data_IF_894303587240
#
_entry.id   IF_894303587240
#
_cell.length_a   1.000
_cell.length_b   1.000
_cell.length_c   1.000
_cell.angle_alpha   90.00
_cell.angle_beta   90.00
_cell.angle_gamma   90.00
#
_symmetry.space_group_name_H-M   'P 1'
#
loop_
_entity.id
_entity.type
_entity.pdbx_description
1 polymer ?
#
# COMPACT_ATOMS: atom_id res chain seq x y z
N UNK A 1 7.48 -27.29 2.91
CA UNK A 1 7.41 -26.58 1.61
C UNK A 1 6.69 -27.34 0.26
N UNK A 2 5.77 -26.64 0.15
CA UNK A 2 5.24 -26.97 -1.18
C UNK A 2 6.20 -26.38 -2.75
N UNK A 3 5.87 -26.48 -3.23
CA UNK A 3 6.61 -25.44 -4.86
C UNK A 3 5.53 -25.88 -6.46
N UNK A 4 5.94 -25.18 -6.95
CA UNK A 4 5.16 -25.06 -8.37
C UNK A 4 6.25 -24.51 -9.13
N UNK A 5 6.49 -24.76 -10.53
CA UNK A 5 7.06 -24.06 -11.48
C UNK A 5 5.95 -24.02 -12.42
N UNK A 6 5.11 -22.50 -12.13
CA UNK A 6 3.98 -21.78 -12.45
C UNK A 6 2.70 -22.51 -12.16
N UNK A 7 1.67 -23.15 -13.12
CA UNK A 7 0.81 -24.21 -12.94
C UNK A 7 0.90 -25.45 -12.23
N UNK A 8 2.36 -25.76 -12.63
CA UNK A 8 2.84 -27.45 -12.05
C UNK A 8 3.04 -27.58 -10.66
N UNK A 9 2.40 -27.78 -10.17
CA UNK A 9 2.86 -28.31 -8.88
C UNK A 9 4.41 -29.68 -8.34
N UNK A 10 4.87 -29.30 -8.29
CA UNK A 10 6.21 -30.34 -7.98
C UNK A 10 5.48 -30.98 -6.71
N UNK A 11 6.28 -32.53 -7.04
CA UNK A 11 5.80 -33.91 -6.09
C UNK A 11 7.24 -33.56 -4.75
N UNK A 12 7.21 -34.27 -3.89
CA UNK A 12 8.19 -34.40 -3.17
C UNK A 12 9.30 -34.72 -3.64
N UNK A 13 9.49 -35.45 -4.26
CA UNK A 13 10.83 -36.02 -4.78
C UNK A 13 11.37 -35.10 -5.54
N UNK A 14 10.74 -34.19 -6.67
CA UNK A 14 11.37 -33.44 -7.60
C UNK A 14 11.77 -32.35 -6.44
N UNK A 15 10.80 -32.31 -5.86
CA UNK A 15 11.33 -31.07 -4.27
C UNK A 15 12.78 -31.11 -3.92
N UNK A 16 13.19 -32.56 -3.32
CA UNK A 16 14.58 -32.85 -2.97
C UNK A 16 15.79 -33.08 -3.86
N UNK A 17 15.38 -33.05 -5.34
CA UNK A 17 16.52 -33.19 -6.50
C UNK A 17 16.48 -31.80 -6.65
N UNK A 18 15.51 -30.86 -6.58
CA UNK A 18 15.78 -29.25 -7.24
C UNK A 18 16.38 -28.94 -5.81
N UNK A 19 15.94 -28.55 -5.22
CA UNK A 19 16.66 -27.75 -3.81
C UNK A 19 17.35 -28.72 -2.65
N UNK A 20 17.49 -30.22 -2.80
CA UNK A 20 18.31 -30.87 -2.09
C UNK A 20 17.66 -31.17 -0.57
N UNK A 21 16.55 -30.08 -0.64
CA UNK A 21 15.28 -30.66 1.06
C UNK A 21 14.53 -29.91 0.60
N UNK A 22 13.63 -30.18 1.83
CA UNK A 22 12.18 -29.43 2.01
C UNK A 22 12.25 -28.06 2.34
N UNK A 23 13.46 -27.81 2.81
CA UNK A 23 13.55 -26.51 3.93
C UNK A 23 15.17 -25.63 3.03
N UNK A 24 13.71 -24.32 3.04
CA UNK A 24 15.05 -23.67 2.37
C UNK A 24 15.87 -22.90 3.35
N UNK A 25 16.94 -22.87 3.31
CA UNK A 25 18.11 -22.51 4.05
C UNK A 25 18.09 -21.00 4.09
N UNK A 26 19.03 -20.36 4.75
CA UNK A 26 19.40 -18.74 5.16
C UNK A 26 20.22 -18.50 4.11
N UNK A 27 20.62 -19.33 2.96
CA UNK A 27 21.98 -18.56 1.97
C UNK A 27 20.49 -19.01 0.72
N UNK A 28 19.83 -19.70 0.04
CA UNK A 28 19.09 -19.64 -0.73
C UNK A 28 17.86 -18.83 -0.46
N UNK A 29 17.37 -18.24 0.75
CA UNK A 29 16.45 -17.62 1.19
C UNK A 29 17.04 -15.48 0.39
N UNK A 30 17.93 -15.69 0.45
CA UNK A 30 18.65 -14.72 0.02
C UNK A 30 18.57 -14.42 -1.36
N UNK A 31 18.37 -15.50 -2.48
CA UNK A 31 18.02 -15.42 -3.30
C UNK A 31 16.28 -15.15 -4.12
N UNK A 32 15.81 -15.23 -2.82
CA UNK A 32 14.08 -15.27 -3.16
C UNK A 32 13.35 -14.29 -3.02
N UNK A 33 12.61 -13.69 -3.56
CA UNK A 33 11.80 -12.97 -3.59
C UNK A 33 10.83 -13.09 -2.56
N UNK A 34 10.38 -12.38 -1.65
CA UNK A 34 9.04 -12.35 -0.45
C UNK A 34 7.93 -11.59 -1.20
N UNK A 35 6.82 -12.32 -1.60
CA UNK A 35 5.44 -11.49 -1.34
C UNK A 35 4.46 -11.37 -0.77
N UNK A 36 4.50 -9.91 -0.37
CA UNK A 36 3.55 -10.21 1.41
C UNK A 36 2.66 -9.03 1.29
N UNK A 37 2.11 -8.43 0.29
CA UNK A 37 0.73 -7.62 -0.19
C UNK A 37 -0.07 -8.43 -0.75
N UNK A 38 -1.11 -7.64 -0.97
CA UNK A 38 -2.67 -7.93 -2.12
C UNK A 38 -2.36 -7.59 -3.35
N UNK A 39 -1.10 -6.80 -3.69
CA UNK A 39 -0.83 -6.32 -4.91
C UNK A 39 0.83 -7.28 -5.91
N UNK A 40 1.35 -8.14 -4.93
CA UNK A 40 1.99 -9.41 -5.31
C UNK A 40 1.13 -10.24 -5.87
N UNK A 41 0.05 -10.47 -6.11
CA UNK A 41 -0.78 -11.66 -6.09
C UNK A 41 -1.02 -11.22 -7.92
N UNK A 42 -1.11 -10.16 -8.52
CA UNK A 42 -0.89 -9.65 -9.92
C UNK A 42 0.40 -9.63 -10.35
N UNK A 43 1.37 -9.46 -9.68
CA UNK A 43 3.26 -9.56 -10.15
C UNK A 43 2.70 -11.62 -10.27
N UNK A 44 2.66 -11.95 -9.19
CA UNK A 44 2.96 -13.89 -9.61
C UNK A 44 2.21 -14.12 -10.39
N UNK A 45 0.95 -13.65 -11.00
CA UNK A 45 0.42 -14.33 -12.04
C UNK A 45 1.06 -13.67 -12.98
N UNK A 46 1.63 -12.80 -13.52
CA UNK A 46 2.53 -11.80 -14.94
C UNK A 46 3.40 -12.88 -14.87
N UNK A 47 4.40 -12.87 -13.83
CA UNK A 47 5.69 -13.82 -13.67
C UNK A 47 5.16 -15.36 -14.46
N UNK A 48 3.99 -15.54 -13.54
CA UNK A 48 3.81 -17.18 -14.38
C UNK A 48 3.58 -17.14 -15.85
N UNK A 49 2.49 -16.54 -16.11
CA UNK A 49 2.06 -16.33 -17.68
C UNK A 49 3.34 -16.47 -18.15
N UNK A 50 4.19 -15.34 -17.88
CA UNK A 50 5.26 -15.14 -19.01
C UNK A 50 6.29 -15.99 -18.67
N UNK A 51 6.43 -16.99 -17.66
CA UNK A 51 7.75 -18.48 -17.34
C UNK A 51 6.58 -19.45 -18.43
N UNK A 52 5.71 -19.00 -17.96
CA UNK A 52 4.52 -20.44 -19.34
C UNK A 52 5.01 -19.97 -20.29
N UNK A 53 4.68 -19.03 -20.81
CA UNK A 53 4.96 -18.55 -22.40
C UNK A 53 6.38 -19.42 -23.31
N UNK A 54 7.31 -18.58 -22.20
CA UNK A 54 8.75 -19.11 -22.74
C UNK A 54 9.18 -20.44 -22.31
N UNK A 55 8.24 -21.39 -21.30
CA UNK A 55 8.14 -22.97 -21.45
C UNK A 55 7.76 -23.38 -22.95
N UNK A 56 6.57 -22.64 -23.04
CA UNK A 56 5.73 -23.45 -23.89
C UNK A 56 5.85 -23.31 -25.73
N UNK A 57 6.73 -22.30 -25.75
CA UNK A 57 7.93 -21.49 -26.80
C UNK A 57 9.22 -22.24 -26.71
N UNK A 58 9.60 -23.04 -25.81
CA UNK A 58 10.56 -23.81 -25.50
C UNK A 58 12.08 -22.55 -25.94
N UNK A 59 11.79 -21.71 -25.53
CA UNK A 59 12.64 -20.43 -25.02
C UNK A 59 13.66 -20.98 -23.96
N UNK A 60 14.97 -20.33 -23.97
CA UNK A 60 15.95 -20.51 -23.13
C UNK A 60 15.99 -19.19 -22.23
N UNK A 61 15.59 -18.99 -21.31
CA UNK A 61 15.72 -17.91 -20.11
C UNK A 61 16.39 -17.91 -18.69
N UNK A 62 16.58 -16.62 -18.49
CA UNK A 62 17.26 -16.32 -16.93
C UNK A 62 15.99 -16.05 -16.22
N UNK A 63 15.71 -16.94 -15.32
CA UNK A 63 14.37 -16.76 -14.39
C UNK A 63 15.05 -15.11 -13.75
N UNK A 64 15.89 -14.94 -13.16
CA UNK A 64 15.83 -13.65 -12.43
C UNK A 64 15.92 -12.92 -13.55
N UNK A 65 16.38 -12.22 -15.13
CA UNK A 65 16.18 -11.47 -15.70
C UNK A 65 14.74 -11.08 -16.18
N UNK A 66 14.19 -12.48 -15.71
CA UNK A 66 12.57 -12.41 -16.12
C UNK A 66 12.04 -11.60 -15.26
N UNK A 67 12.31 -12.18 -14.04
CA UNK A 67 11.63 -11.42 -12.65
C UNK A 67 12.28 -9.75 -12.56
N UNK A 68 13.01 -9.92 -12.99
CA UNK A 68 13.95 -8.02 -13.33
C UNK A 68 13.38 -7.09 -14.32
N UNK A 69 12.25 -8.08 -15.14
CA UNK A 69 11.91 -7.23 -16.45
C UNK A 69 10.54 -6.52 -15.93
N UNK A 70 9.97 -8.12 -15.63
CA UNK A 70 8.68 -7.96 -15.17
C UNK A 70 8.50 -6.57 -13.78
N UNK A 71 9.56 -6.57 -12.88
CA UNK A 71 9.59 -6.07 -11.97
C UNK A 71 9.70 -4.41 -12.33
N UNK A 72 10.69 -3.83 -13.08
CA UNK A 72 10.93 -3.15 -13.69
C UNK A 72 9.38 -2.49 -14.67
N UNK A 73 8.67 -3.33 -15.21
CA UNK A 73 7.39 -2.87 -16.04
C UNK A 73 6.41 -2.43 -15.03
N UNK A 74 6.28 -3.12 -13.93
CA UNK A 74 5.59 -2.85 -12.79
C UNK A 74 5.90 -1.19 -12.30
N UNK A 75 6.91 -1.49 -11.89
CA UNK A 75 7.74 -0.40 -11.27
C UNK A 75 7.86 1.18 -12.31
N UNK A 76 7.89 0.90 -13.58
CA UNK A 76 7.22 1.93 -14.75
C UNK A 76 6.00 2.56 -14.29
N UNK A 77 5.19 1.34 -14.02
CA UNK A 77 3.60 2.03 -14.16
C UNK A 77 3.20 2.51 -13.04
N UNK A 78 4.18 2.26 -12.05
CA UNK A 78 3.36 2.74 -10.70
C UNK A 78 4.33 4.10 -10.68
N UNK A 79 5.42 4.68 -10.97
CA UNK A 79 6.53 5.34 -11.06
C UNK A 79 5.98 6.67 -12.14
N UNK A 80 5.55 6.47 -13.24
CA UNK A 80 5.31 6.96 -14.57
C UNK A 80 3.53 7.74 -14.28
N UNK A 81 3.09 7.02 -12.80
CA UNK A 81 1.61 7.63 -12.00
C UNK A 81 0.30 7.17 -13.43
N UNK A 82 0.78 6.03 -14.56
CA UNK A 82 -0.29 5.56 -15.15
C UNK A 82 -1.32 5.22 -14.60
N UNK A 83 -0.77 3.75 -13.61
CA UNK A 83 -1.83 3.30 -12.68
C UNK A 83 -2.50 4.27 -11.92
N UNK A 84 -1.96 5.55 -11.41
CA UNK A 84 -2.82 5.97 -10.63
C UNK A 84 -4.05 7.27 -11.39
N UNK A 85 -3.45 7.48 -12.63
CA UNK A 85 -4.03 8.49 -13.56
C UNK A 85 -5.12 7.08 -14.55
N UNK A 86 -5.17 6.12 -14.18
CA UNK A 86 -6.18 5.08 -15.15
C UNK A 86 -7.07 5.26 -14.41
N UNK A 87 -6.72 4.80 -12.45
CA UNK A 87 -7.66 4.48 -11.74
C UNK A 87 -8.69 5.88 -11.38
N UNK A 88 -7.85 7.45 -11.42
CA UNK A 88 -8.46 8.24 -10.90
C UNK A 88 -9.59 8.56 -12.22
N UNK A 89 -9.25 8.39 -13.52
CA UNK A 89 -10.21 8.47 -15.27
C UNK A 89 -10.87 7.38 -15.04
N UNK A 90 -11.35 6.30 -14.00
CA UNK A 90 -12.17 5.50 -14.08
C UNK A 90 -12.59 5.47 -12.55
N UNK A 91 -12.78 6.45 -12.18
CA UNK A 91 -13.26 6.15 -10.77
C UNK A 91 -14.59 6.21 -10.32
N UNK A 92 -15.57 5.61 -11.45
CA UNK A 92 -16.97 5.26 -11.74
C UNK A 92 -16.89 4.16 -11.98
N UNK A 93 -15.65 2.86 -12.49
CA UNK A 93 -15.26 1.86 -12.91
C UNK A 93 -14.78 0.90 -11.66
N UNK A 94 -13.62 1.75 -11.07
CA UNK A 94 -13.13 1.27 -10.09
C UNK A 94 -13.70 1.14 -8.73
N UNK A 95 -14.86 1.79 -8.50
CA UNK A 95 -16.10 1.51 -7.75
C UNK A 95 -17.07 1.60 -8.45
N UNK A 96 -17.68 0.25 -8.86
CA UNK A 96 -18.95 0.33 -9.48
C UNK A 96 -19.80 0.62 -9.93
N UNK A 97 -20.23 2.07 -10.64
CA UNK A 97 -21.03 2.84 -10.18
C UNK A 97 -22.61 2.76 -11.61
N UNK A 98 -22.74 1.64 -12.07
CA UNK A 98 -23.78 1.38 -12.98
C UNK A 98 -23.56 -0.62 -13.49
N UNK A 99 -24.75 -1.26 -13.24
CA UNK A 99 -25.19 -2.05 -13.80
C UNK A 99 -25.46 -3.72 -13.65
N UNK A 100 -26.34 -3.93 -12.48
CA UNK A 100 -27.59 -5.14 -12.80
C UNK A 100 -26.81 -6.15 -12.69
N UNK A 101 -25.90 -6.64 -11.89
CA UNK A 101 -25.52 -8.12 -11.49
C UNK A 101 -25.78 -8.02 -9.99
N UNK A 102 -26.41 -9.47 -9.58
CA UNK A 102 -26.45 -9.35 -8.00
C UNK A 102 -25.20 -9.78 -7.14
N UNK A 103 -24.66 -10.34 -7.73
CA UNK A 103 -22.95 -10.49 -6.80
C UNK A 103 -22.58 -9.21 -6.86
N UNK A 104 -22.63 -8.08 -7.62
CA UNK A 104 -21.69 -6.50 -7.71
C UNK A 104 -22.58 -5.87 -6.62
N UNK A 105 -23.89 -5.99 -6.43
CA UNK A 105 -24.74 -5.28 -5.40
C UNK A 105 -24.43 -5.44 -4.01
N UNK A 106 -23.90 -6.24 -3.75
CA UNK A 106 -23.05 -6.89 -2.26
C UNK A 106 -22.20 -6.20 -2.47
N UNK A 107 -21.02 -6.08 -3.00
CA UNK A 107 -19.96 -5.65 -2.95
C UNK A 107 -19.79 -4.07 -2.83
N UNK A 108 -21.09 -3.20 -3.81
CA UNK A 108 -21.41 -1.94 -4.21
C UNK A 108 -21.82 -1.78 -2.52
N UNK A 109 -22.53 -2.42 -2.27
CA UNK A 109 -22.86 -2.18 -0.29
C UNK A 109 -22.17 -2.23 0.87
N UNK A 110 -21.52 -3.40 0.53
CA UNK A 110 -19.93 -3.38 1.50
C UNK A 110 -19.10 -1.71 1.35
N UNK A 111 -19.22 -1.71 0.08
CA UNK A 111 -17.92 -0.44 -0.26
C UNK A 111 -19.01 0.80 0.21
N UNK A 112 -20.16 1.11 -0.16
CA UNK A 112 -20.78 2.14 0.50
C UNK A 112 -20.66 2.22 1.63
N UNK A 113 -20.92 0.89 2.57
CA UNK A 113 -21.03 0.45 4.58
C UNK A 113 -19.75 1.00 4.12
N UNK A 114 -18.29 0.46 4.33
CA UNK A 114 -17.10 0.55 4.54
C UNK A 114 -16.99 2.25 4.60
N UNK A 115 -17.30 2.94 3.62
CA UNK A 115 -16.57 4.14 3.01
C UNK A 115 -17.11 4.91 4.52
N UNK A 116 -18.80 4.52 4.62
CA UNK A 116 -19.49 5.43 5.81
C UNK A 116 -19.15 5.31 7.06
N UNK A 117 -18.67 3.91 7.27
CA UNK A 117 -18.04 3.60 8.63
C UNK A 117 -16.56 4.03 8.74
N UNK A 118 -15.45 3.64 7.75
CA UNK A 118 -14.66 4.21 7.78
C UNK A 118 -14.65 6.10 8.18
N UNK A 119 -15.46 6.84 7.70
CA UNK A 119 -15.74 8.11 7.75
C UNK A 119 -15.95 8.78 9.25
N UNK A 120 -16.91 7.54 9.65
CA UNK A 120 -17.53 7.35 10.97
C UNK A 120 -16.77 7.50 12.07
N UNK A 121 -15.67 6.28 11.81
CA UNK A 121 -14.29 6.20 12.72
C UNK A 121 -13.76 7.33 13.29
N UNK A 122 -13.58 7.88 11.36
CA UNK A 122 -12.41 8.95 11.91
C UNK A 122 -12.66 10.29 12.93
N UNK A 123 -14.22 10.45 12.03
CA UNK A 123 -14.93 11.71 13.07
C UNK A 123 -14.87 11.34 14.47
N UNK A 124 -15.18 10.12 14.77
CA UNK A 124 -15.41 9.94 16.17
C UNK A 124 -14.34 10.10 17.21
N UNK A 125 -13.12 9.54 16.40
CA UNK A 125 -11.53 9.38 17.05
C UNK A 125 -11.25 11.00 16.87
N UNK A 126 -11.45 12.08 15.93
CA UNK A 126 -11.50 13.30 16.13
C UNK A 126 -12.13 14.29 17.21
N UNK A 127 -13.28 13.88 17.59
CA UNK A 127 -13.85 14.31 18.73
C UNK A 127 -13.73 14.00 19.88
N UNK A 128 -13.71 12.79 19.70
CA UNK A 128 -13.23 12.44 21.24
C UNK A 128 -11.43 12.63 21.36
N UNK A 129 -11.11 13.64 20.75
CA UNK A 129 -9.71 14.20 20.79
C UNK A 129 -8.82 13.99 20.46
N UNK A 130 -8.78 12.73 19.71
CA UNK A 130 -7.30 11.97 19.28
C UNK A 130 -6.68 12.82 17.82
N UNK A 131 -5.48 12.68 17.55
CA UNK A 131 -5.21 13.30 16.76
C UNK A 131 -4.38 12.40 15.27
N UNK A 132 -4.73 12.82 14.38
CA UNK A 132 -4.59 12.18 13.20
C UNK A 132 -3.55 12.00 12.25
N UNK A 133 -2.86 11.46 11.68
CA UNK A 133 -2.21 11.53 10.46
C UNK A 133 -1.70 10.42 9.55
N UNK A 134 -2.36 11.06 7.97
CA UNK A 134 -1.88 10.20 7.05
C UNK A 134 -0.69 10.16 6.56
N UNK A 135 0.01 8.54 6.23
CA UNK A 135 1.44 8.66 5.78
C UNK A 135 1.56 7.15 4.89
N UNK A 136 1.39 7.76 3.79
CA UNK A 136 1.67 7.42 2.37
C UNK A 136 2.53 7.54 1.65
N UNK A 137 3.25 6.26 0.56
CA UNK A 137 4.27 6.31 -0.25
C UNK A 137 3.67 6.96 -2.06
N UNK A 138 2.05 7.68 -1.91
CA UNK A 138 1.45 7.75 -3.08
C UNK A 138 1.67 9.28 -2.89
N UNK A 139 2.12 9.84 -4.37
CA UNK A 139 1.39 11.05 -4.34
C UNK A 139 0.45 11.68 -3.73
N UNK A 140 0.43 12.87 -3.81
CA UNK A 140 -0.84 13.66 -3.47
C UNK A 140 -2.28 14.11 -3.89
N UNK A 141 -1.76 14.34 -5.64
CA UNK A 141 -3.11 13.87 -6.59
C UNK A 141 -4.09 12.46 -6.15
N UNK A 142 -3.25 11.76 -6.16
CA UNK A 142 -3.89 10.28 -6.03
C UNK A 142 -4.21 10.08 -4.66
N UNK A 143 -3.76 10.45 -3.54
CA UNK A 143 -4.28 10.50 -2.10
C UNK A 143 -5.30 11.12 -2.14
N UNK A 144 -5.42 12.56 -2.60
CA UNK A 144 -6.72 13.67 -2.56
C UNK A 144 -7.64 13.26 -3.68
N UNK A 145 -7.38 12.17 -5.08
CA UNK A 145 -8.49 11.77 -5.75
C UNK A 145 -9.70 10.73 -5.10
N UNK A 146 -8.68 9.70 -4.42
CA UNK A 146 -8.58 8.84 -3.73
C UNK A 146 -9.82 8.87 -2.34
N UNK A 147 -9.21 9.73 -1.49
CA UNK A 147 -9.82 10.33 -0.15
C UNK A 147 -11.25 10.91 -0.51
N UNK A 148 -11.31 12.05 -1.78
CA UNK A 148 -12.59 12.39 -1.97
C UNK A 148 -13.39 11.38 -2.39
N UNK A 149 -13.05 10.45 -3.15
CA UNK A 149 -13.78 9.58 -4.44
C UNK A 149 -14.34 8.78 -2.68
N UNK A 150 -13.50 8.20 -1.40
CA UNK A 150 -13.79 7.32 -0.63
C UNK A 150 -14.86 8.20 0.40
N UNK A 151 -15.16 9.70 0.67
CA UNK A 151 -15.25 10.46 1.84
C UNK A 151 -16.41 11.71 1.37
N UNK A 152 -16.38 11.87 0.13
CA UNK A 152 -17.34 13.32 -0.39
C UNK A 152 -18.34 13.11 -0.68
N UNK A 153 -18.86 11.91 -1.03
CA UNK A 153 -20.16 11.55 -1.59
C UNK A 153 -20.70 11.70 0.47
N UNK A 154 -20.51 11.67 1.40
CA UNK A 154 -20.89 11.14 2.52
C UNK A 154 -20.00 12.29 3.68
N UNK A 155 -19.07 13.28 3.08
CA UNK A 155 -19.49 15.39 3.87
C UNK A 155 -19.91 15.94 3.06
N UNK A 156 -20.92 16.82 3.81
CA UNK A 156 -21.41 17.87 3.07
C UNK A 156 -20.72 18.91 1.97
N UNK A 157 -21.31 19.37 1.25
CA UNK A 157 -20.52 20.48 0.48
C UNK A 157 -19.39 21.50 0.66
N UNK A 158 -19.16 21.05 2.27
CA UNK A 158 -17.98 22.28 2.62
C UNK A 158 -16.96 21.56 3.34
N UNK A 159 -16.92 20.20 3.81
CA UNK A 159 -16.00 19.82 4.59
C UNK A 159 -14.81 18.88 3.88
N UNK A 160 -13.53 19.17 4.29
CA UNK A 160 -12.53 18.54 2.74
C UNK A 160 -12.00 17.37 3.87
N UNK A 161 -11.89 16.68 3.42
CA UNK A 161 -11.24 15.32 4.35
C UNK A 161 -10.34 15.65 4.74
N UNK A 162 -9.31 16.33 4.46
CA UNK A 162 -8.29 16.79 5.28
C UNK A 162 -8.21 17.19 6.20
N UNK A 163 -9.37 17.61 6.90
CA UNK A 163 -10.01 18.30 8.40
C UNK A 163 -9.82 16.92 9.31
N UNK A 164 -10.15 16.01 8.63
CA UNK A 164 -9.75 14.54 9.20
C UNK A 164 -8.40 13.93 9.67
N UNK A 165 -7.65 14.73 9.44
CA UNK A 165 -6.02 14.94 9.55
C UNK A 165 -5.86 15.73 10.35
N UNK A 166 -4.95 15.85 11.35
CA UNK A 166 -3.78 16.74 12.05
C UNK A 166 -2.37 16.90 10.84
N UNK A 167 -2.01 15.78 10.06
CA UNK A 167 -0.70 15.78 9.65
C UNK A 167 -1.42 15.16 8.33
N UNK A 168 -1.10 15.34 6.79
CA UNK A 168 -0.64 14.45 5.84
C UNK A 168 0.37 14.29 4.75
N UNK A 169 1.14 13.56 4.99
CA UNK A 169 2.32 13.06 4.23
C UNK A 169 2.53 11.71 3.22
N UNK A 170 2.76 12.87 2.38
CA UNK A 170 2.52 11.80 0.77
C UNK A 170 4.06 11.85 0.19
N UNK A 171 4.39 10.84 -0.44
CA UNK A 171 5.33 10.10 -0.57
C UNK A 171 6.61 10.03 0.25
N UNK A 172 6.04 9.39 1.51
CA UNK A 172 6.94 9.31 2.80
C UNK A 172 7.87 8.08 2.36
N UNK A 173 8.24 7.61 1.21
CA UNK A 173 9.19 6.50 0.38
C UNK A 173 9.71 5.51 2.02
N UNK A 174 8.13 5.03 2.77
CA UNK A 174 8.42 3.88 3.69
C UNK A 174 8.91 2.40 2.40
N UNK A 175 9.64 1.65 3.36
CA UNK A 175 10.27 1.69 4.87
C UNK A 175 11.18 2.32 4.87
N UNK A 176 12.01 3.02 4.01
CA UNK A 176 12.75 4.22 4.19
C UNK A 176 12.75 5.50 5.08
N UNK A 177 11.34 5.93 5.31
CA UNK A 177 10.96 6.66 6.13
C UNK A 177 11.29 6.52 7.91
N UNK A 178 11.57 5.42 8.21
CA UNK A 178 11.54 4.83 9.18
C UNK A 178 13.08 5.07 9.79
N UNK A 179 14.35 4.93 8.54
CA UNK A 179 15.72 4.80 9.34
C UNK A 179 16.31 5.82 8.35
N UNK A 180 16.18 6.77 7.79
CA UNK A 180 16.72 7.77 6.75
C UNK A 180 16.53 9.08 7.52
N UNK A 181 17.58 9.99 7.20
CA UNK A 181 17.52 11.13 7.75
C UNK A 181 16.80 12.28 6.41
N UNK A 182 16.09 12.17 6.12
CA UNK A 182 15.30 12.85 4.99
C UNK A 182 14.19 13.93 5.67
N UNK A 183 14.74 15.10 4.98
CA UNK A 183 13.64 16.36 6.04
C UNK A 183 12.52 16.82 4.96
N UNK A 184 11.94 16.96 5.97
CA UNK A 184 10.38 17.39 5.33
C UNK A 184 10.09 18.28 4.46
N UNK A 185 9.45 18.25 3.26
CA UNK A 185 9.05 19.46 2.79
C UNK A 185 7.25 19.41 2.37
N UNK A 186 7.32 21.39 3.00
CA UNK A 186 5.81 21.70 2.22
C UNK A 186 5.35 21.37 0.89
N UNK A 187 4.75 20.68 0.45
CA UNK A 187 4.18 20.54 -0.59
C UNK A 187 2.80 21.92 -1.32
N UNK A 188 3.45 22.84 -2.52
CA UNK A 188 2.19 23.40 -3.32
C UNK A 188 1.31 23.06 -4.13
N UNK A 189 0.01 22.93 -3.53
CA UNK A 189 -0.51 22.80 -4.28
C UNK A 189 -1.29 22.73 -5.59
N UNK A 190 -1.07 23.92 -5.58
CA UNK A 190 -1.50 25.31 -6.89
C UNK A 190 -0.05 25.37 -7.58
N UNK A 191 0.98 24.90 -7.65
CA UNK A 191 2.22 24.88 -7.87
C UNK A 191 2.78 23.13 -8.18
N UNK A 192 2.32 22.85 -7.84
CA UNK A 192 2.74 21.25 -7.95
C UNK A 192 4.29 21.40 -7.44
N UNK A 193 4.90 21.71 -6.39
CA UNK A 193 5.98 22.11 -6.23
C UNK A 193 6.59 22.05 -4.61
N UNK A 194 7.68 22.06 -4.47
CA UNK A 194 7.89 21.26 -3.12
C UNK A 194 9.05 22.67 -2.44
N UNK A 195 8.36 23.36 -1.18
CA UNK A 195 9.42 24.79 -0.59
C UNK A 195 10.68 24.35 -0.05
N UNK A 196 11.63 24.72 -0.28
CA UNK A 196 12.69 24.66 -0.33
C UNK A 196 13.01 24.69 2.08
N UNK A 197 12.06 25.49 2.04
CA UNK A 197 12.21 25.83 3.63
C UNK A 197 12.20 24.52 4.38
N UNK A 198 12.78 24.76 5.53
CA UNK A 198 12.37 23.86 6.43
C UNK A 198 11.40 23.87 6.92
N UNK A 199 11.00 22.88 7.32
CA UNK A 199 9.79 21.96 7.90
C UNK A 199 10.20 22.13 9.67
N UNK A 200 9.71 22.92 10.93
CA UNK A 200 9.42 22.96 11.48
C UNK A 200 8.25 22.68 12.76
N UNK A 201 7.26 22.90 12.21
CA UNK A 201 5.95 22.40 12.18
C UNK A 201 5.09 21.82 11.17
N UNK A 202 4.09 20.77 12.08
CA UNK A 202 3.16 20.56 10.74
C UNK A 202 1.77 21.32 11.01
N UNK A 203 1.71 22.50 9.58
CA UNK A 203 0.22 23.25 9.81
C UNK A 203 -0.94 22.64 9.34
N UNK A 204 -2.34 23.07 10.00
CA UNK A 204 -3.40 22.51 9.46
C UNK A 204 -3.45 23.59 7.74
N UNK A 205 -4.53 22.18 7.06
CA UNK A 205 -4.19 21.80 6.06
C UNK A 205 -3.21 22.18 4.92
N UNK A 206 -2.20 21.44 5.31
CA UNK A 206 -1.14 21.97 4.80
C UNK A 206 -0.43 20.41 4.13
N UNK A 207 0.23 19.91 3.18
CA UNK A 207 0.77 18.16 2.66
C UNK A 207 1.86 18.46 2.89
N UNK A 208 2.83 17.79 3.14
CA UNK A 208 4.35 17.55 3.52
C UNK A 208 4.79 16.16 2.77
N UNK A 209 6.06 16.32 1.96
CA UNK A 209 6.41 15.43 0.99
C UNK A 209 7.50 14.80 1.74
N UNK A 210 8.04 13.43 1.78
CA UNK A 210 9.15 12.94 2.13
C UNK A 210 9.38 12.84 3.61
N UNK A 211 10.09 13.47 4.66
CA UNK A 211 10.63 13.25 5.98
C UNK A 211 11.02 12.00 5.89
N UNK A 212 11.08 11.70 7.82
CA UNK A 212 11.83 10.45 8.27
C UNK A 212 10.99 10.82 9.64
N UNK A 213 11.06 9.64 10.27
CA UNK A 213 10.51 9.30 11.41
C UNK A 213 11.08 10.17 12.49
N UNK A 214 12.66 10.62 12.56
CA UNK A 214 13.43 11.25 13.66
C UNK A 214 13.01 12.52 13.78
N UNK A 215 12.66 13.39 12.01
CA UNK A 215 11.91 14.57 12.28
C UNK A 215 10.52 14.51 12.52
N UNK A 216 9.47 13.62 12.41
CA UNK A 216 8.39 13.68 12.84
C UNK A 216 7.94 13.41 14.19
N UNK A 217 8.91 12.24 14.64
CA UNK A 217 8.60 12.46 16.54
C UNK A 217 9.22 13.77 17.18
N UNK A 218 10.18 14.75 16.33
CA UNK A 218 10.93 15.99 16.68
C UNK A 218 9.53 17.03 16.71
N UNK A 219 8.79 17.16 15.56
CA UNK A 219 7.84 17.73 14.88
C UNK A 219 6.57 18.01 16.02
N UNK A 220 5.83 16.80 15.91
CA UNK A 220 5.39 15.87 16.82
C UNK A 220 5.28 16.14 18.57
N UNK A 221 6.49 15.66 18.86
CA UNK A 221 7.04 15.71 20.29
C UNK A 221 5.96 14.43 21.13
N UNK A 222 5.49 13.70 19.92
CA UNK A 222 5.00 12.64 20.27
C UNK A 222 6.08 11.05 20.89
N UNK A 223 5.53 10.68 22.08
CA UNK A 223 6.27 9.23 22.16
C UNK A 223 5.97 7.98 21.66
N UNK A 224 6.83 7.01 21.43
CA UNK A 224 5.95 6.07 20.33
C UNK A 224 5.03 4.93 20.96
N UNK A 225 5.16 4.76 22.14
CA UNK A 225 4.27 4.02 23.01
C UNK A 225 2.49 5.07 22.77
N UNK A 226 2.40 6.15 22.55
CA UNK A 226 1.25 6.81 22.39
C UNK A 226 0.56 7.01 21.03
N UNK A 227 1.32 6.61 20.24
CA UNK A 227 1.09 6.20 18.73
C UNK A 227 0.78 4.83 18.27
N UNK A 228 -0.65 4.81 17.43
CA UNK A 228 -1.11 3.83 17.03
C UNK A 228 -1.01 3.90 15.06
N UNK A 229 -0.63 2.68 14.53
CA UNK A 229 -0.42 2.74 13.02
C UNK A 229 -1.36 1.68 12.55
N UNK A 230 -2.49 2.15 11.43
CA UNK A 230 -2.51 0.93 10.93
C UNK A 230 -1.80 0.71 9.23
N UNK A 231 -1.98 -0.32 9.20
CA UNK A 231 -1.47 -0.69 7.89
C UNK A 231 -1.23 -2.20 7.24
N UNK A 232 -1.14 -2.57 6.03
CA UNK A 232 -1.88 -3.67 4.87
C UNK A 232 -0.52 -4.38 4.76
N UNK A 233 0.37 -3.23 4.27
CA UNK A 233 1.90 -4.35 3.80
C UNK A 233 2.85 -4.43 5.24
N UNK A 234 2.94 -5.76 5.56
CA UNK A 234 3.78 -5.67 7.12
C UNK A 234 5.39 -5.42 6.53
N UNK A 235 6.00 -5.44 5.93
CA UNK A 235 7.13 -5.06 5.98
C UNK A 235 7.43 -3.40 5.47
N UNK A 236 6.69 -2.89 4.40
CA UNK A 236 6.66 -1.62 4.49
C UNK A 236 5.98 -0.78 5.57
N UNK A 237 4.83 -1.62 5.99
CA UNK A 237 4.02 -0.04 6.85
C UNK A 237 4.63 -1.03 8.38
N UNK A 238 4.56 -1.93 9.14
CA UNK A 238 4.28 -2.36 10.28
C UNK A 238 5.90 -2.64 11.10
N UNK A 239 7.09 -2.91 10.27
CA UNK A 239 7.91 -3.11 10.78
C UNK A 239 8.97 -1.83 11.45
N UNK A 240 8.86 -1.01 10.52
CA UNK A 240 8.83 0.40 11.02
C UNK A 240 8.54 0.88 12.53
N UNK A 241 7.09 1.09 12.28
CA UNK A 241 6.65 1.69 13.40
C UNK A 241 6.83 0.50 14.98
N UNK A 242 7.08 -0.89 14.51
CA UNK A 242 7.11 -1.65 15.79
C UNK A 242 8.52 -1.51 16.25
N UNK A 243 9.61 -1.21 15.63
CA UNK A 243 10.59 -0.82 15.83
C UNK A 243 10.63 0.21 16.95
N UNK A 244 9.85 1.33 16.52
CA UNK A 244 9.85 2.40 17.01
C UNK A 244 8.72 2.51 18.00
N UNK A 245 8.15 1.00 18.57
CA UNK A 245 7.50 1.10 19.43
C UNK A 245 6.86 1.77 19.95
N UNK A 246 5.84 1.87 18.05
CA UNK A 246 4.48 2.44 18.02
C UNK A 246 3.96 1.39 18.66
N UNK A 247 2.72 1.22 18.72
CA UNK A 247 0.82 0.19 18.64
C UNK A 247 1.10 -0.33 17.12
N UNK A 248 0.43 -1.38 16.76
CA UNK A 248 0.87 -1.79 15.44
C UNK A 248 -0.73 -2.37 15.35
N UNK A 249 -1.45 -1.69 13.83
CA UNK A 249 -3.20 -2.52 13.56
C UNK A 249 -2.53 -3.02 12.33
N UNK A 250 -2.46 -4.50 11.84
CA UNK A 250 -2.62 -4.95 10.47
C UNK A 250 -4.06 -5.02 9.88
N UNK A 251 -4.35 -4.73 8.47
CA UNK A 251 -5.18 -4.77 7.41
C UNK A 251 -5.35 -5.52 6.92
N UNK A 252 -5.51 -6.52 7.17
CA UNK A 252 -5.54 -7.70 6.17
C UNK A 252 -6.57 -8.54 5.43
N UNK A 253 -6.67 -7.95 4.32
CA UNK A 253 -8.34 -7.96 3.42
C UNK A 253 -8.19 -9.63 3.34
N UNK A 254 -7.74 -10.82 3.09
CA UNK A 254 -7.52 -12.06 2.80
C UNK A 254 -8.45 -12.98 3.79
N UNK A 255 -8.39 -12.19 5.21
CA UNK A 255 -9.29 -12.84 6.35
C UNK A 255 -10.62 -12.96 6.12
N UNK A 256 -11.09 -11.72 5.53
CA UNK A 256 -12.88 -11.51 5.26
C UNK A 256 -13.37 -12.99 4.69
N UNK A 257 -12.58 -13.25 3.76
CA UNK A 257 -12.75 -14.55 2.62
C UNK A 257 -12.33 -15.91 3.55
N UNK A 258 -11.16 -15.64 4.27
CA UNK A 258 -10.87 -17.26 5.13
C UNK A 258 -12.05 -17.71 6.56
N UNK A 259 -12.79 -16.30 7.40
CA UNK A 259 -13.15 -16.14 7.65
C UNK A 259 -14.85 -16.96 7.22
N UNK A 260 -15.05 -16.88 5.82
CA UNK A 260 -16.39 -17.74 5.57
C UNK A 260 -16.14 -19.01 5.25
N UNK A 261 -15.22 -19.45 4.80
CA UNK A 261 -14.48 -20.87 4.73
C UNK A 261 -14.63 -21.47 6.44
N UNK A 262 -15.19 -21.37 7.48
CA UNK A 262 -15.72 -22.14 8.51
C UNK A 262 -17.01 -21.62 9.18
#
# INVERSE_FOLDING_TARGET
>A
MDATLVRRKFTKKEIEQIYGTRHIGRDQARGLVSLMDFFCFSEACLIADIVQHFVDAKLEFDAPYVYQDVNRAIQHVHRSGLAHRGILSDSQRYPVKDVRDDELYYNICLLFLTHSELQRLLRMLKENGKKLFLLTNSPYYFVDGGMRFMLEDSLGERDSWRELFDVVIAKANKPEFYTSENLFRCYDEEKDTLAFSKVDSFLPDRVYYHGCLKFFLQITKRNGPELIYFGDHLYSDLRGPSKARWRTAAIIHELEVCLQFH
#
